data_IF_485827809913
#
_entry.id   IF_485827809913
#
_cell.length_a   1.000
_cell.length_b   1.000
_cell.length_c   1.000
_cell.angle_alpha   90.00
_cell.angle_beta   90.00
_cell.angle_gamma   90.00
#
_symmetry.space_group_name_H-M   'P 1'
#
loop_
_entity.id
_entity.type
_entity.pdbx_description
1 polymer ?
#
# COMPACT_ATOMS: atom_id res chain seq x y z
N UNK A 1 -6.79 15.12 -10.37
CA UNK A 1 -5.94 14.80 -9.21
C UNK A 1 -5.03 14.35 -9.20
N UNK A 2 -3.71 14.38 -8.92
CA UNK A 2 -2.38 13.67 -9.35
C UNK A 2 -1.84 13.01 -7.95
N UNK A 3 -1.43 12.10 -8.40
CA UNK A 3 -0.78 10.79 -6.89
C UNK A 3 0.42 11.77 -6.10
N UNK A 4 0.23 11.89 -4.95
CA UNK A 4 1.42 12.54 -3.91
C UNK A 4 2.52 11.93 -4.64
N UNK A 5 3.70 12.69 -4.66
CA UNK A 5 5.12 12.83 -5.15
C UNK A 5 6.34 12.15 -3.76
N UNK A 6 7.54 11.42 -3.96
CA UNK A 6 8.44 11.37 -3.35
C UNK A 6 9.27 12.35 -2.79
N UNK A 7 9.72 12.57 -1.31
CA UNK A 7 9.62 13.83 -0.41
C UNK A 7 8.10 14.43 0.23
N UNK A 8 7.31 13.77 0.49
CA UNK A 8 6.05 14.44 0.82
C UNK A 8 5.32 13.36 1.94
N UNK A 9 5.32 14.15 3.16
CA UNK A 9 4.86 13.63 4.05
C UNK A 9 3.60 12.57 3.66
N UNK A 10 3.37 11.46 4.33
CA UNK A 10 2.83 10.22 3.93
C UNK A 10 1.66 11.06 4.70
N UNK A 11 0.07 11.22 4.28
CA UNK A 11 -0.95 11.28 5.25
C UNK A 11 -1.20 10.84 6.19
N UNK A 12 -2.00 10.58 7.16
CA UNK A 12 -2.19 9.69 8.16
C UNK A 12 -3.15 9.45 7.98
N UNK A 13 -3.64 8.06 8.64
CA UNK A 13 -5.10 7.69 8.43
C UNK A 13 -5.31 6.41 9.39
N UNK A 14 -6.44 6.21 9.61
CA UNK A 14 -6.63 4.67 10.66
C UNK A 14 -8.25 4.51 9.41
N UNK A 15 -8.02 3.21 9.30
CA UNK A 15 -9.29 2.45 8.72
C UNK A 15 -9.27 1.09 9.76
N UNK A 16 -10.32 0.28 9.34
CA UNK A 16 -10.72 -0.50 9.61
C UNK A 16 -10.30 -2.20 8.90
N UNK A 17 -9.61 -2.62 9.45
CA UNK A 17 -9.73 -3.97 8.65
C UNK A 17 -10.37 -5.08 8.78
N UNK A 18 -10.72 -5.51 9.94
CA UNK A 18 -12.02 -6.33 10.07
C UNK A 18 -12.56 -5.72 11.04
N UNK A 19 -13.70 -6.33 11.37
CA UNK A 19 -15.38 -5.16 12.26
C UNK A 19 -14.79 -4.92 13.27
N UNK A 20 -13.80 -5.33 14.04
CA UNK A 20 -13.31 -5.30 15.26
C UNK A 20 -11.90 -4.26 15.23
N UNK A 21 -11.48 -4.30 14.65
CA UNK A 21 -9.54 -3.90 14.67
C UNK A 21 -9.75 -2.62 13.09
N UNK A 22 -8.73 -1.58 13.80
CA UNK A 22 -8.72 -0.74 13.07
C UNK A 22 -6.75 -0.34 12.65
N UNK A 23 -6.33 0.40 12.25
CA UNK A 23 -5.30 0.24 11.53
C UNK A 23 -4.63 1.47 10.98
N UNK A 24 -4.21 2.40 11.81
CA UNK A 24 -3.29 3.64 11.22
C UNK A 24 -1.68 3.36 11.16
N UNK A 25 -1.48 4.37 9.74
CA UNK A 25 -0.29 4.49 9.39
C UNK A 25 0.95 4.82 10.25
N UNK A 26 0.41 6.07 11.30
CA UNK A 26 1.61 6.05 12.07
C UNK A 26 1.45 4.85 13.41
N UNK A 27 0.75 3.84 13.00
CA UNK A 27 1.41 2.20 14.01
C UNK A 27 2.49 1.67 13.31
N UNK A 28 2.51 2.28 12.28
CA UNK A 28 4.09 1.35 11.37
C UNK A 28 5.13 2.27 12.02
N UNK A 29 5.19 3.40 12.23
CA UNK A 29 6.37 4.66 13.00
C UNK A 29 7.27 3.64 12.97
N UNK A 30 8.81 3.72 12.16
CA UNK A 30 10.48 3.46 12.82
C UNK A 30 10.12 2.15 12.04
N UNK A 31 9.23 2.08 10.77
CA UNK A 31 9.71 0.48 10.05
C UNK A 31 9.31 1.25 8.25
N UNK A 32 9.67 0.86 7.30
CA UNK A 32 9.15 0.97 5.93
C UNK A 32 7.70 0.64 5.49
N UNK A 33 6.86 0.99 5.21
CA UNK A 33 5.51 0.71 4.58
C UNK A 33 5.25 0.66 3.46
N UNK A 34 4.55 -0.28 2.38
CA UNK A 34 4.34 -0.13 1.66
C UNK A 34 2.64 -0.15 1.32
N UNK A 35 2.47 0.99 0.60
CA UNK A 35 0.75 1.25 0.23
C UNK A 35 0.79 0.89 -0.93
N UNK A 36 -0.57 0.06 -0.77
CA UNK A 36 -1.19 -0.51 -2.19
C UNK A 36 -2.78 -0.49 -2.43
N UNK A 37 -2.48 0.36 -3.15
CA UNK A 37 -4.34 0.99 -3.44
C UNK A 37 -4.48 0.09 -4.32
N UNK A 38 -5.41 -0.76 -4.41
CA UNK A 38 -6.31 -1.64 -6.09
C UNK A 38 -7.76 -1.04 -5.81
N UNK A 39 -8.15 -1.08 -7.06
CA UNK A 39 -9.83 -1.00 -7.57
C UNK A 39 -10.54 -1.50 -7.03
N UNK A 40 -10.60 -2.84 -6.65
CA UNK A 40 -11.31 -3.99 -5.67
C UNK A 40 -11.05 -5.44 -5.59
N UNK A 41 -11.50 -5.80 -4.50
CA UNK A 41 -11.70 -7.17 -3.78
C UNK A 41 -12.10 -8.16 -4.98
N UNK A 42 -12.09 -9.66 -5.68
CA UNK A 42 -12.53 -9.99 -6.10
C UNK A 42 -11.64 -9.83 -7.59
N UNK A 43 -11.67 -8.47 -7.98
CA UNK A 43 -11.18 -8.46 -9.44
C UNK A 43 -10.23 -9.41 -9.97
N UNK A 44 -9.92 -9.68 -11.29
CA UNK A 44 -9.01 -11.18 -11.86
C UNK A 44 -7.40 -10.24 -11.30
N UNK A 45 -6.66 -9.34 -11.78
CA UNK A 45 -5.74 -8.03 -11.56
C UNK A 45 -5.24 -8.22 -10.37
N UNK A 46 -6.08 -7.32 -9.52
CA UNK A 46 -6.01 -7.33 -7.84
C UNK A 46 -6.05 -8.94 -7.27
N UNK A 47 -6.41 -9.49 -8.00
CA UNK A 47 -5.71 -10.83 -6.72
C UNK A 47 -4.82 -11.73 -7.42
N UNK A 48 -4.57 -11.58 -8.23
CA UNK A 48 -3.12 -12.01 -9.17
C UNK A 48 -1.97 -10.95 -8.32
N UNK A 49 -2.26 -9.56 -8.45
CA UNK A 49 -1.47 -8.89 -7.74
C UNK A 49 -1.29 -8.71 -5.83
N UNK A 50 -2.22 -9.30 -5.42
CA UNK A 50 -2.22 -9.59 -4.21
C UNK A 50 -1.73 -10.89 -3.65
N UNK A 51 -2.15 -11.52 -4.23
CA UNK A 51 -1.12 -12.99 -4.14
C UNK A 51 0.84 -12.95 -4.56
N UNK A 52 1.13 -12.45 -5.51
CA UNK A 52 1.86 -12.05 -5.75
C UNK A 52 2.81 -11.45 -4.66
N UNK A 53 2.38 -10.37 -3.60
CA UNK A 53 2.85 -9.56 -2.74
C UNK A 53 2.57 -10.38 -1.35
N UNK A 54 1.81 -11.78 -1.52
CA UNK A 54 2.04 -12.40 -0.30
C UNK A 54 2.97 -13.59 -0.68
N UNK A 55 2.99 -13.98 -1.66
CA UNK A 55 3.94 -14.65 -1.68
C UNK A 55 5.64 -14.37 -1.34
N UNK A 56 5.51 -13.13 -2.02
CA UNK A 56 7.31 -12.03 -1.56
C UNK A 56 7.07 -11.69 0.13
N UNK A 57 6.23 -11.60 0.79
CA UNK A 57 6.25 -11.40 2.20
C UNK A 57 7.70 -11.73 2.65
N UNK A 58 8.62 -13.06 2.57
CA UNK A 58 9.83 -12.97 2.79
C UNK A 58 10.71 -11.91 2.66
N UNK A 59 10.57 -11.53 1.36
CA UNK A 59 11.80 -10.83 0.76
C UNK A 59 11.49 -9.26 1.45
N UNK A 60 9.80 -8.57 1.30
CA UNK A 60 9.75 -7.51 2.26
C UNK A 60 10.58 -7.73 3.60
N UNK A 61 10.14 -8.41 4.23
CA UNK A 61 10.91 -8.96 5.55
C UNK A 61 12.09 -8.56 5.67
N UNK A 62 12.71 -8.92 4.47
CA UNK A 62 14.71 -8.81 4.81
C UNK A 62 14.44 -7.17 4.98
N UNK A 63 13.62 -5.89 4.08
CA UNK A 63 14.03 -4.67 4.93
C UNK A 63 13.01 -4.25 5.70
N UNK A 64 12.08 -5.11 6.72
CA UNK A 64 11.46 -4.92 7.92
C UNK A 64 10.04 -4.37 7.06
N UNK A 65 9.86 -4.17 6.05
CA UNK A 65 8.81 -3.92 5.42
C UNK A 65 7.45 -4.22 5.83
N UNK A 66 6.66 -3.60 6.16
CA UNK A 66 4.81 -4.01 6.37
C UNK A 66 4.28 -3.62 4.93
N UNK A 67 3.49 -4.14 4.57
CA UNK A 67 2.47 -4.50 3.73
C UNK A 67 1.20 -4.20 3.87
N UNK A 68 0.58 -3.47 2.99
CA UNK A 68 -0.75 -2.81 3.43
C UNK A 68 -1.35 -2.74 2.03
N UNK A 69 -2.68 -3.49 2.24
CA UNK A 69 -3.82 -3.04 0.91
C UNK A 69 -4.78 -2.11 1.10
N UNK A 70 -5.42 -0.92 0.79
CA UNK A 70 -6.28 -0.17 0.52
C UNK A 70 -7.14 -0.86 -0.63
N UNK A 71 -8.60 -0.56 -0.12
CA UNK A 71 -9.63 -0.35 -1.48
C UNK A 71 -10.88 0.38 -0.69
N UNK A 72 -11.69 0.41 -1.80
CA UNK A 72 -12.99 1.24 -1.10
C UNK A 72 -13.43 -0.13 -0.58
N UNK A 73 -13.52 -1.53 -1.04
CA UNK A 73 -14.27 -2.19 0.02
C UNK A 73 -14.88 -2.09 1.28
N UNK A 74 -15.88 -2.97 1.56
CA UNK A 74 -15.88 -3.24 3.26
C UNK A 74 -14.93 -4.03 3.79
N UNK A 75 -15.14 -4.10 5.09
CA UNK A 75 -14.52 -4.97 6.09
C UNK A 75 -14.83 -6.27 5.86
N UNK A 76 -15.79 -6.70 5.81
CA UNK A 76 -16.33 -7.98 5.51
C UNK A 76 -16.48 -8.54 3.90
N UNK A 77 -16.09 -7.78 2.99
CA UNK A 77 -15.30 -8.08 1.74
C UNK A 77 -14.05 -8.38 1.60
N UNK A 78 -13.93 -7.79 2.79
CA UNK A 78 -12.14 -7.85 2.68
C UNK A 78 -11.72 -9.19 3.73
N UNK A 79 -12.80 -9.03 4.30
CA UNK A 79 -12.30 -10.51 5.58
C UNK A 79 -12.78 -11.87 4.39
N UNK A 80 -13.53 -12.02 3.83
CA UNK A 80 -14.05 -13.02 3.13
C UNK A 80 -12.94 -13.16 2.07
N UNK A 81 -12.97 -12.33 1.16
CA UNK A 81 -11.75 -12.38 0.19
C UNK A 81 -10.62 -12.45 0.32
N UNK A 82 -9.66 -12.18 2.17
CA UNK A 82 -8.70 -12.29 2.36
C UNK A 82 -8.66 -14.07 2.83
N UNK A 83 -9.59 -14.76 3.39
CA UNK A 83 -9.68 -15.90 3.71
C UNK A 83 -9.95 -16.90 2.34
N UNK A 84 -10.78 -16.54 1.22
CA UNK A 84 -10.40 -16.98 -0.05
C UNK A 84 -9.28 -17.67 -0.59
N UNK A 85 -8.54 -16.08 -0.70
CA UNK A 85 -7.44 -15.84 -1.43
C UNK A 85 -5.98 -16.30 -0.19
N UNK A 86 -6.07 -16.93 0.99
CA UNK A 86 -4.75 -16.72 2.10
C UNK A 86 -4.41 -16.10 2.22
N UNK A 87 -4.69 -14.52 2.27
CA UNK A 87 -3.71 -13.64 2.44
C UNK A 87 -3.35 -13.19 3.68
N UNK A 88 -2.05 -12.92 4.00
CA UNK A 88 -1.69 -12.59 4.95
C UNK A 88 -1.19 -10.89 5.06
N UNK A 89 -1.67 -10.44 4.50
CA UNK A 89 -1.47 -8.42 4.34
C UNK A 89 -2.64 -7.93 4.69
N UNK A 90 -2.72 -6.81 5.29
CA UNK A 90 -4.12 -6.32 6.25
C UNK A 90 -4.35 -5.37 5.05
N UNK A 91 -5.84 -5.61 4.80
CA UNK A 91 -6.40 -5.10 3.93
C UNK A 91 -7.15 -3.94 4.58
N UNK A 92 -7.49 -2.83 4.51
CA UNK A 92 -7.91 -1.86 4.71
C UNK A 92 -9.34 -1.16 3.84
N UNK A 93 -10.56 -0.88 4.77
CA UNK A 93 -11.46 -0.66 3.91
C UNK A 93 -12.05 1.05 4.42
N UNK A 94 -11.19 1.98 2.71
CA UNK A 94 -11.34 2.90 2.72
C UNK A 94 -13.32 3.30 2.02
N UNK A 95 -13.83 2.69 3.05
CA UNK A 95 -15.41 2.45 2.86
C UNK A 95 -15.97 3.76 2.60
N UNK A 96 -15.66 4.55 4.29
CA UNK A 96 -17.07 4.93 4.49
C UNK A 96 -16.35 6.71 5.82
N UNK A 97 -16.02 7.60 4.79
CA UNK A 97 -16.38 8.30 3.53
C UNK A 97 -15.84 7.67 2.59
N UNK A 98 -16.44 7.27 1.46
CA UNK A 98 -15.51 6.44 0.44
C UNK A 98 -14.75 7.08 -0.52
N UNK A 99 -13.66 6.71 -0.53
CA UNK A 99 -11.96 6.69 -0.79
C UNK A 99 -11.88 8.25 -0.53
N UNK A 100 -12.03 8.39 0.90
CA UNK A 100 -11.46 9.31 1.76
C UNK A 100 -10.22 9.38 1.61
N UNK A 101 -9.09 8.75 2.00
CA UNK A 101 -7.98 8.02 2.25
C UNK A 101 -7.09 7.84 0.42
N UNK A 102 -8.14 7.46 -0.51
CA UNK A 102 -7.60 7.61 -1.19
C UNK A 102 -7.21 8.92 -2.40
N UNK A 103 -8.43 9.75 -1.98
CA UNK A 103 -8.46 11.12 -2.30
C UNK A 103 -7.36 12.00 -1.73
N UNK A 104 -6.70 11.69 -0.56
CA UNK A 104 -5.75 12.33 0.49
C UNK A 104 -4.53 12.24 -0.32
N UNK A 105 -4.22 10.75 -1.09
CA UNK A 105 -3.01 9.91 -1.94
C UNK A 105 -3.39 10.25 -3.24
N UNK A 106 -4.16 11.32 -3.43
CA UNK A 106 -4.43 11.65 -5.17
C UNK A 106 -4.48 10.35 -6.08
N UNK A 107 -5.24 9.34 -5.51
CA UNK A 107 -5.16 7.94 -6.46
C UNK A 107 -7.05 7.65 -6.22
N UNK A 108 -7.74 8.73 -5.88
CA UNK A 108 -9.18 7.92 -6.43
C UNK A 108 -9.64 8.64 -7.77
N UNK A 109 -10.44 7.70 -8.20
CA UNK A 109 -11.18 7.34 -9.80
C UNK A 109 -12.31 7.77 -9.51
N UNK A 110 -12.67 9.19 -9.06
CA UNK A 110 -14.22 10.02 -9.65
C UNK A 110 -15.09 8.74 -10.73
N UNK A 111 -14.51 8.58 -11.69
CA UNK A 111 -15.52 7.73 -12.86
C UNK A 111 -15.95 6.81 -12.71
N UNK A 112 -15.22 6.17 -11.55
CA UNK A 112 -15.54 4.46 -11.30
C UNK A 112 -16.02 4.30 -9.83
N UNK A 113 -15.50 5.28 -9.44
CA UNK A 113 -15.36 5.51 -7.83
C UNK A 113 -14.82 4.36 -6.89
N UNK A 114 -13.30 4.05 -7.54
CA UNK A 114 -12.46 3.19 -6.89
C UNK A 114 -11.36 3.53 -6.99
N UNK A 115 -10.24 3.33 -6.34
CA UNK A 115 -8.82 3.90 -6.49
C UNK A 115 -8.08 3.08 -7.57
N UNK A 116 -7.59 3.83 -8.27
CA UNK A 116 -6.20 3.53 -8.86
C UNK A 116 -5.58 2.43 -8.07
N UNK A 117 -4.78 1.84 -9.50
CA UNK A 117 -3.77 0.69 -8.85
C UNK A 117 -2.26 1.71 -8.83
N UNK A 118 -2.26 1.92 -7.65
CA UNK A 118 -1.29 2.92 -7.16
C UNK A 118 -0.77 2.05 -5.63
N UNK A 119 1.01 2.55 -5.89
CA UNK A 119 1.79 1.90 -5.00
C UNK A 119 2.65 3.11 -4.41
N UNK A 120 2.71 3.20 -2.99
CA UNK A 120 4.02 3.69 -2.00
C UNK A 120 5.08 3.39 -1.51
N UNK A 121 6.32 3.83 -1.42
CA UNK A 121 6.74 3.44 -0.66
C UNK A 121 7.61 4.59 0.33
N UNK A 122 6.89 4.50 1.73
CA UNK A 122 7.00 4.93 2.66
C UNK A 122 8.66 4.80 3.53
N UNK A 123 8.87 5.86 4.60
CA UNK A 123 10.12 5.16 4.95
C UNK A 123 9.57 5.78 6.37
N UNK A 124 10.87 4.78 7.30
CA UNK A 124 10.25 4.75 8.76
C UNK A 124 10.23 6.09 9.34
N UNK A 125 10.17 7.28 8.64
CA UNK A 125 9.87 8.42 9.17
C UNK A 125 8.27 9.32 8.75
N UNK A 126 7.90 8.27 7.87
CA UNK A 126 6.35 8.62 7.37
C UNK A 126 6.53 9.44 5.61
N UNK A 127 7.87 9.62 5.19
CA UNK A 127 8.29 10.15 3.80
C UNK A 127 8.27 9.47 3.00
N UNK A 128 7.06 9.36 2.13
CA UNK A 128 7.08 8.80 0.99
C UNK A 128 8.59 8.95 -0.13
N UNK A 129 8.71 8.21 -0.12
CA UNK A 129 10.51 7.57 -1.01
C UNK A 129 10.15 6.91 -2.35
N UNK A 130 9.17 6.59 -2.92
CA UNK A 130 9.04 5.85 -4.39
C UNK A 130 7.21 5.57 -4.16
N UNK A 131 6.57 6.07 -5.49
CA UNK A 131 5.45 5.88 -5.93
C UNK A 131 4.78 5.57 -7.31
N UNK A 132 4.21 5.16 -7.59
CA UNK A 132 4.02 4.52 -9.02
C UNK A 132 2.40 4.31 -9.14
N UNK A 133 1.82 4.78 -10.07
CA UNK A 133 0.26 4.40 -10.53
C UNK A 133 0.50 3.29 -12.00
N UNK A 134 -0.17 2.06 -11.72
CA UNK A 134 -0.23 1.49 -12.81
C UNK A 134 -1.50 2.02 -13.51
N UNK A 135 -1.69 1.63 -14.94
CA UNK A 135 -2.54 0.85 -15.90
C UNK A 135 -4.08 0.08 -14.61
N UNK A 136 -5.25 0.18 -14.76
CA UNK A 136 -5.88 -0.55 -13.70
C UNK A 136 -5.94 -2.38 -14.42
N UNK A 137 -5.68 -2.02 -15.38
CA UNK A 137 -5.92 -3.26 -15.81
C UNK A 137 -4.27 -4.40 -16.08
N UNK A 138 -2.84 -3.85 -15.40
CA UNK A 138 -1.66 -3.68 -14.97
C UNK A 138 -1.53 -4.74 -13.89
N UNK A 139 -0.81 -5.50 -13.93
CA UNK A 139 -0.21 -5.64 -12.42
C UNK A 139 1.12 -5.24 -12.91
N UNK A 140 1.63 -4.31 -11.60
CA UNK A 140 2.33 -3.50 -12.01
C UNK A 140 3.90 -4.31 -11.24
N UNK A 141 3.65 -6.10 -10.75
CA UNK A 141 4.80 -6.30 -9.95
C UNK A 141 5.41 -6.17 -8.85
N UNK A 142 6.27 -6.51 -8.52
CA UNK A 142 7.11 -5.87 -7.46
C UNK A 142 8.40 -5.45 -7.25
N UNK A 143 9.16 -5.63 -8.28
CA UNK A 143 10.45 -5.23 -8.88
C UNK A 143 10.36 -3.55 -8.68
N UNK A 144 10.01 -2.93 -8.42
CA UNK A 144 9.54 -1.24 -8.47
C UNK A 144 9.62 -0.94 -6.97
N UNK A 145 9.03 -1.85 -6.32
CA UNK A 145 8.84 -1.75 -4.24
C UNK A 145 10.30 -2.63 -4.01
N UNK A 146 10.89 -3.33 -4.74
CA UNK A 146 11.75 -3.82 -3.78
C UNK A 146 13.44 -2.72 -4.34
N UNK A 147 13.58 -2.32 -5.43
CA UNK A 147 14.41 -1.64 -5.68
C UNK A 147 13.68 -0.35 -4.89
N UNK A 148 12.80 0.05 -4.57
CA UNK A 148 13.04 1.55 -3.79
C UNK A 148 13.28 1.19 -2.79
N UNK A 149 12.93 -0.03 -1.75
CA UNK A 149 13.29 -0.13 -0.74
C UNK A 149 14.77 -0.63 -0.53
N UNK A 150 15.41 -1.43 -1.45
CA UNK A 150 16.59 -1.37 -1.77
C UNK A 150 17.12 0.06 -1.48
N UNK A 151 17.07 0.79 -2.53
CA UNK A 151 17.82 2.43 -2.51
C UNK A 151 17.85 2.57 -1.54
N UNK A 152 16.54 2.97 -0.40
CA UNK A 152 16.39 3.46 0.99
C UNK A 152 17.37 2.63 2.19
N UNK A 153 17.63 1.42 2.03
CA UNK A 153 18.84 0.87 2.77
C UNK A 153 20.55 1.67 2.24
N UNK A 154 20.46 1.54 0.86
CA UNK A 154 22.05 1.78 0.59
C UNK A 154 21.97 3.34 0.94
N UNK A 155 20.96 4.23 0.60
CA UNK A 155 20.62 5.66 0.86
C UNK A 155 21.22 6.40 2.06
N UNK A 156 20.72 5.77 2.93
CA UNK A 156 21.22 5.62 4.57
C UNK A 156 22.63 5.58 5.40
N UNK A 157 22.69 4.22 4.12
CA UNK A 157 24.34 3.71 4.41
C UNK A 157 25.11 4.76 4.35
N UNK A 158 24.59 4.81 2.43
CA UNK A 158 25.66 5.96 1.80
C UNK A 158 25.57 7.20 2.60
N UNK A 159 25.02 7.64 3.25
CA UNK A 159 24.40 9.02 3.81
C UNK A 159 25.67 8.91 5.29
N UNK A 160 25.63 7.61 5.65
CA UNK A 160 26.44 7.54 6.82
C UNK A 160 27.83 7.90 6.43
N UNK A 161 28.04 7.11 5.61
CA UNK A 161 29.78 6.76 5.29
C UNK A 161 30.36 8.09 4.59
N UNK A 162 29.05 9.10 3.76
CA UNK A 162 29.52 10.19 3.54
C UNK A 162 30.14 11.55 3.88
N UNK A 163 29.35 11.35 5.52
CA UNK A 163 29.51 11.96 6.75
C UNK A 163 30.68 11.88 7.94
#
# INVERSE_FOLDING_TARGET
MTALRPGVQAPDFCLSTTPDQKVSLSDFRGQPVVLVFYPADWSPVCSDQLALYNELKPEFSEFEAQIIGISVDGVWCHLAFSKDRKLHIPLLADFEPKGAVARQYGVYREKDGQSERALFVIDAEGVIRWSYVSPVGINPGADGILKALESMAKGVETVCAGN
#
